data_IF_514770815390
#
_entry.id   IF_514770815390
#
_cell.length_a   1.000
_cell.length_b   1.000
_cell.length_c   1.000
_cell.angle_alpha   90.00
_cell.angle_beta   90.00
_cell.angle_gamma   90.00
#
_symmetry.space_group_name_H-M   'P 1'
#
loop_
_entity.id
_entity.type
_entity.pdbx_description
1 polymer ?
#
# COMPACT_ATOMS: atom_id res chain seq x y z
N UNK A 1 8.74 -7.58 -12.00
CA UNK A 1 7.45 -7.58 -11.30
C UNK A 1 7.61 -6.91 -10.67
N UNK A 2 6.35 -5.97 -10.70
CA UNK A 2 5.58 -4.59 -9.81
C UNK A 2 4.36 -4.92 -8.70
N UNK A 3 4.73 -5.30 -7.59
CA UNK A 3 3.74 -4.96 -6.57
C UNK A 3 3.81 -4.53 -5.29
N UNK A 4 2.26 -4.08 -5.49
CA UNK A 4 1.53 -2.47 -4.78
C UNK A 4 1.63 -3.58 -3.48
N UNK A 5 2.21 -2.41 -2.25
CA UNK A 5 1.99 -2.90 -1.04
C UNK A 5 1.49 -1.83 -0.11
N UNK A 6 -0.18 -2.31 0.30
CA UNK A 6 -0.67 -1.40 1.08
C UNK A 6 -0.10 -1.48 2.86
N UNK A 7 0.61 -0.65 2.68
CA UNK A 7 1.59 -0.35 4.02
C UNK A 7 0.50 -0.43 5.37
N UNK A 8 -0.80 -0.15 4.76
CA UNK A 8 -2.12 0.52 6.22
C UNK A 8 -2.49 -0.76 6.80
N UNK A 9 -2.71 -1.93 5.62
CA UNK A 9 -3.07 -3.33 5.63
C UNK A 9 -3.00 -3.89 7.37
N UNK A 10 -3.26 -3.93 8.50
CA UNK A 10 -2.99 -5.20 9.03
C UNK A 10 -2.72 -4.59 10.48
N UNK A 11 -2.94 -5.95 11.91
CA UNK A 11 -2.46 -5.42 13.49
C UNK A 11 -1.39 -4.75 13.46
N UNK A 12 -0.53 -4.57 13.07
CA UNK A 12 1.02 -4.32 13.44
C UNK A 12 1.67 -3.05 12.24
N UNK A 13 0.66 -2.75 11.36
CA UNK A 13 1.24 -1.36 9.97
C UNK A 13 1.14 -0.42 10.73
N UNK A 14 1.95 0.04 10.60
CA UNK A 14 2.83 0.30 9.29
C UNK A 14 4.13 -0.45 9.37
N UNK A 15 4.21 -0.77 10.51
CA UNK A 15 6.04 -1.07 10.80
C UNK A 15 6.57 -2.51 9.99
N UNK A 16 5.58 -3.40 10.55
CA UNK A 16 6.12 -4.92 10.07
C UNK A 16 5.16 -5.27 8.61
N UNK A 17 4.60 -4.28 7.67
CA UNK A 17 4.39 -4.44 6.79
C UNK A 17 5.66 -3.64 6.13
N UNK A 18 5.85 -2.80 5.90
CA UNK A 18 7.22 -1.66 5.51
C UNK A 18 8.34 -2.35 5.65
N UNK A 19 8.95 -3.36 6.95
CA UNK A 19 9.99 -3.75 6.87
C UNK A 19 9.62 -5.24 6.17
N UNK A 20 8.52 -5.90 5.99
CA UNK A 20 8.80 -6.73 5.10
C UNK A 20 8.76 -6.83 3.88
N UNK A 21 8.33 -5.45 3.05
CA UNK A 21 8.22 -5.07 1.83
C UNK A 21 9.80 -4.73 1.80
N UNK A 22 10.59 -3.89 2.57
CA UNK A 22 11.87 -3.52 2.21
C UNK A 22 13.22 -4.72 2.01
N UNK A 23 12.69 -5.81 3.17
CA UNK A 23 13.38 -7.29 2.83
C UNK A 23 13.30 -7.93 1.79
N UNK A 24 11.59 -8.41 1.75
CA UNK A 24 11.83 -8.95 0.20
C UNK A 24 12.43 -8.09 -0.87
N UNK A 25 12.52 -6.57 -0.94
CA UNK A 25 12.99 -5.86 -2.13
C UNK A 25 14.55 -6.18 -2.13
N UNK A 26 15.18 -6.27 -1.28
CA UNK A 26 16.08 -6.64 -0.45
C UNK A 26 17.32 -8.06 -1.25
N UNK A 27 16.51 -8.88 -0.72
CA UNK A 27 16.44 -10.66 -0.69
C UNK A 27 15.77 -11.30 -1.96
N UNK A 28 14.96 -10.70 -2.25
CA UNK A 28 13.89 -11.15 -3.47
C UNK A 28 14.18 -10.42 -4.80
N UNK A 29 15.04 -9.02 -4.70
CA UNK A 29 14.91 -8.52 -5.93
C UNK A 29 13.59 -7.79 -6.97
N UNK A 30 12.68 -7.94 -5.63
CA UNK A 30 11.33 -7.50 -5.97
C UNK A 30 10.96 -5.55 -6.51
N UNK A 31 10.27 -5.43 -7.93
CA UNK A 31 10.11 -4.18 -7.71
C UNK A 31 8.52 -3.84 -6.67
N UNK A 32 9.02 -3.25 -5.49
CA UNK A 32 8.15 -2.45 -4.50
C UNK A 32 7.25 -1.46 -4.93
N UNK A 33 6.39 -1.21 -4.95
CA UNK A 33 5.40 0.24 -4.54
C UNK A 33 4.74 0.01 -3.75
N UNK A 34 5.26 1.08 -2.51
CA UNK A 34 4.58 1.40 -1.27
C UNK A 34 3.17 2.05 -1.67
N UNK A 35 2.10 1.71 -0.95
CA UNK A 35 0.74 2.76 -0.92
C UNK A 35 0.14 2.84 0.30
N UNK A 36 0.23 4.36 0.60
CA UNK A 36 -0.29 4.58 2.01
C UNK A 36 -0.01 5.92 2.32
N UNK A 37 -0.45 7.39 3.56
CA UNK A 37 -0.20 8.13 3.87
C UNK A 37 1.28 8.68 3.60
N UNK A 38 1.34 9.51 3.19
CA UNK A 38 3.20 10.27 1.94
C UNK A 38 4.29 10.07 3.95
N UNK A 39 3.40 10.30 5.32
CA UNK A 39 4.44 10.45 6.55
C UNK A 39 4.89 8.96 6.84
N UNK A 40 4.48 7.96 6.05
CA UNK A 40 4.81 6.84 6.10
C UNK A 40 5.63 5.93 4.80
N UNK A 41 4.94 6.34 3.73
CA UNK A 41 6.28 5.54 2.69
C UNK A 41 6.91 6.37 2.11
N UNK A 42 7.32 8.08 2.83
CA UNK A 42 8.13 8.83 2.06
C UNK A 42 9.36 8.34 2.41
N UNK A 43 10.62 8.73 1.73
CA UNK A 43 12.18 8.35 2.45
C UNK A 43 12.25 7.03 2.29
N UNK A 44 11.45 5.92 2.07
CA UNK A 44 11.98 4.31 2.34
C UNK A 44 12.61 3.39 1.10
N UNK A 45 13.32 4.69 -0.20
CA UNK A 45 14.14 4.26 -0.92
C UNK A 45 13.68 3.32 -1.59
N UNK A 46 12.50 3.49 -1.58
CA UNK A 46 11.88 2.53 -3.00
C UNK A 46 10.26 3.34 -3.62
N UNK A 47 9.81 2.97 -4.86
CA UNK A 47 8.36 3.65 -5.26
C UNK A 47 7.60 3.46 -4.26
N UNK A 48 6.56 4.62 -4.55
CA UNK A 48 5.35 4.33 -3.35
C UNK A 48 4.70 5.67 -4.39
N UNK A 49 3.24 5.27 -3.78
CA UNK A 49 2.06 5.97 -4.00
C UNK A 49 1.01 6.80 -2.94
N UNK A 50 1.26 7.67 -2.71
CA UNK A 50 0.33 8.76 -1.44
C UNK A 50 -1.17 8.45 -1.97
N UNK A 51 -1.44 7.71 -0.43
CA UNK A 51 -2.95 7.19 -0.53
C UNK A 51 -3.57 7.53 1.40
N UNK A 52 -3.94 8.80 1.49
CA UNK A 52 -4.47 9.34 2.30
C UNK A 52 -5.43 8.77 3.26
N UNK A 53 -6.04 8.15 2.69
CA UNK A 53 -7.52 7.64 3.45
C UNK A 53 -6.94 5.98 4.10
N UNK A 54 -7.61 5.84 5.22
CA UNK A 54 -7.55 4.08 5.45
C UNK A 54 -8.51 3.77 5.60
N UNK A 55 -8.94 2.18 4.79
CA UNK A 55 -9.63 1.55 5.86
C UNK A 55 -10.03 0.85 6.98
N UNK A 56 -10.71 1.27 7.65
CA UNK A 56 -11.02 1.17 9.51
C UNK A 56 -11.34 0.13 9.45
N UNK A 57 -11.20 -1.27 10.81
CA UNK A 57 -11.93 -2.53 11.25
C UNK A 57 -13.51 -1.76 11.22
N UNK A 58 -13.26 -1.19 11.28
CA UNK A 58 -14.61 -0.55 12.33
C UNK A 58 -15.70 0.28 10.95
N UNK A 59 -15.04 0.45 9.80
CA UNK A 59 -15.82 1.27 8.73
C UNK A 59 -16.83 0.67 8.37
N UNK A 60 -18.18 1.15 7.84
CA UNK A 60 -19.05 0.45 7.02
C UNK A 60 -18.58 -0.20 5.89
N UNK A 61 -19.30 -1.34 5.30
CA UNK A 61 -18.58 -1.18 3.80
C UNK A 61 -19.37 -0.78 2.83
N UNK A 62 -20.65 0.80 2.98
CA UNK A 62 -20.91 1.51 2.32
C UNK A 62 -20.04 2.73 2.36
N UNK A 63 -19.55 2.58 3.87
CA UNK A 63 -18.45 4.32 4.25
C UNK A 63 -16.76 3.64 2.84
N UNK A 64 -16.19 2.33 3.04
CA UNK A 64 -15.53 1.69 2.65
C UNK A 64 -15.56 2.11 1.42
N UNK A 65 -16.61 2.06 0.32
CA UNK A 65 -16.92 2.21 -0.83
C UNK A 65 -16.76 3.75 -1.82
N UNK A 66 -17.06 4.75 -0.62
CA UNK A 66 -16.57 6.07 -0.96
C UNK A 66 -15.32 6.31 -0.55
N UNK A 67 -14.52 5.76 -0.14
CA UNK A 67 -12.78 5.81 0.40
C UNK A 67 -12.18 5.37 -0.80
N UNK A 68 -12.34 6.53 -2.12
CA UNK A 68 -11.72 5.93 -3.20
C UNK A 68 -10.48 6.25 -3.19
N UNK A 69 -9.69 7.18 -2.03
CA UNK A 69 -8.25 7.30 -1.83
C UNK A 69 -7.57 6.67 -1.08
N UNK A 70 -8.40 5.46 -0.16
CA UNK A 70 -7.79 4.61 0.60
C UNK A 70 -6.44 4.03 0.11
N UNK A 71 -5.22 3.43 1.06
CA UNK A 71 -4.28 2.67 0.16
C UNK A 71 -4.95 1.47 -0.41
N UNK A 72 -5.80 1.13 0.70
CA UNK A 72 -6.40 -0.43 -0.17
C UNK A 72 -6.93 -0.57 -1.82
N UNK A 73 -8.09 0.62 -1.71
CA UNK A 73 -8.31 1.24 -3.68
C UNK A 73 -7.37 1.63 -4.00
N UNK A 74 -6.75 2.62 -3.77
CA UNK A 74 -5.53 3.04 -4.99
C UNK A 74 -4.45 2.06 -5.18
N UNK A 75 -4.00 1.01 -4.64
CA UNK A 75 -3.34 -0.31 -4.67
C UNK A 75 -4.17 -1.24 -5.84
N UNK A 76 -5.82 -1.35 -5.29
CA UNK A 76 -6.38 -2.40 -6.36
C UNK A 76 -6.51 -1.53 -7.63
N UNK A 77 -6.56 -0.31 -7.78
CA UNK A 77 -6.52 0.88 -8.88
C UNK A 77 -5.45 0.65 -9.43
N UNK A 78 -4.18 0.39 -9.26
CA UNK A 78 -2.92 0.89 -9.92
C UNK A 78 -2.98 -0.62 -10.44
N UNK A 79 -3.04 -2.07 -9.89
CA UNK A 79 -3.27 -3.03 -10.33
C UNK A 79 -4.08 -3.12 -12.06
N UNK A 80 -5.70 -3.13 -11.67
CA UNK A 80 -6.34 -2.58 -12.64
C UNK A 80 -6.01 -1.78 -13.53
N UNK A 81 -5.23 -0.57 -13.69
CA UNK A 81 -5.03 0.04 -14.52
C UNK A 81 -3.08 -0.30 -15.27
N UNK A 82 -2.92 -1.65 -15.01
CA UNK A 82 -1.07 -2.05 -15.56
C UNK A 82 -0.46 -1.44 -14.77
N UNK A 83 -0.53 -0.38 -13.82
CA UNK A 83 0.93 0.20 -13.39
C UNK A 83 1.60 -0.68 -12.24
N UNK A 84 0.67 -1.41 -11.50
CA UNK A 84 1.45 -2.71 -11.19
C UNK A 84 0.91 -4.30 -11.65
N UNK A 85 1.97 -5.31 -11.56
CA UNK A 85 1.40 -6.50 -11.86
C UNK A 85 1.00 -7.50 -10.52
N UNK A 86 0.86 -7.07 -9.68
CA UNK A 86 -0.04 -7.74 -8.48
C UNK A 86 0.10 -6.69 -7.54
#
# INVERSE_FOLDING_TARGET
MRIAVDVMGGDRAPDEVLKGALLAREELGCEIVLVGPEAVVKGKGVQFVVAEDVVKMDDKPLEVLRKKNSSMHVGLQLLKDGSVDA
#
